data_IF_507704109787
#
_entry.id   IF_507704109787
#
_cell.length_a   1.000
_cell.length_b   1.000
_cell.length_c   1.000
_cell.angle_alpha   90.00
_cell.angle_beta   90.00
_cell.angle_gamma   90.00
#
_symmetry.space_group_name_H-M   'P 1'
#
loop_
_entity.id
_entity.type
_entity.pdbx_description
1 polymer ?
#
# COMPACT_ATOMS: atom_id res chain seq x y z
N UNK A 1 28.73 37.21 10.66
CA UNK A 1 29.56 37.12 9.43
C UNK A 1 29.50 35.55 9.07
N UNK A 2 28.50 35.35 7.93
CA UNK A 2 27.52 34.36 7.60
C UNK A 2 28.26 33.71 6.61
N UNK A 3 28.87 32.15 6.84
CA UNK A 3 28.97 31.18 5.80
C UNK A 3 28.21 30.49 5.55
N UNK A 4 27.30 30.79 3.91
CA UNK A 4 25.97 29.25 3.94
C UNK A 4 27.21 28.15 4.03
N UNK A 5 27.25 26.56 4.71
CA UNK A 5 27.49 25.44 4.75
C UNK A 5 25.94 24.90 3.24
N UNK A 6 26.44 24.48 2.37
CA UNK A 6 25.67 23.65 1.29
C UNK A 6 25.28 22.50 1.89
N UNK A 7 23.98 22.08 1.87
CA UNK A 7 23.40 20.75 2.35
C UNK A 7 24.14 19.68 1.65
N UNK A 8 24.84 19.45 0.87
CA UNK A 8 24.97 18.45 -0.72
C UNK A 8 27.32 18.06 0.29
N UNK A 9 27.44 18.83 1.59
CA UNK A 9 28.44 18.30 2.04
C UNK A 9 28.48 17.29 3.51
N UNK A 10 27.30 17.93 3.88
CA UNK A 10 26.55 17.19 5.28
C UNK A 10 26.10 15.68 5.20
N UNK A 11 25.48 15.46 3.68
CA UNK A 11 25.23 14.43 2.79
C UNK A 11 26.52 13.49 2.51
N UNK A 12 27.35 13.93 2.43
CA UNK A 12 28.69 13.28 1.88
C UNK A 12 29.39 12.71 3.29
N UNK A 13 29.50 13.20 4.09
CA UNK A 13 29.79 12.67 5.35
C UNK A 13 29.49 11.97 5.96
N UNK A 14 28.22 11.57 5.77
CA UNK A 14 27.63 10.62 7.34
C UNK A 14 27.53 9.51 6.23
N UNK A 15 27.57 9.38 4.76
CA UNK A 15 27.90 8.27 4.28
C UNK A 15 29.30 7.55 4.38
N UNK A 16 30.17 8.00 5.03
CA UNK A 16 31.23 7.07 5.55
C UNK A 16 31.38 6.53 6.90
N UNK A 17 31.09 6.40 7.09
CA UNK A 17 31.34 5.87 8.87
C UNK A 17 30.24 4.68 9.76
N UNK A 18 28.93 4.13 9.05
CA UNK A 18 28.14 3.33 9.46
C UNK A 18 27.94 2.49 8.12
N UNK A 19 28.98 1.35 7.93
CA UNK A 19 29.24 0.16 7.23
C UNK A 19 29.99 -0.78 8.60
N UNK A 20 29.99 -1.27 9.17
CA UNK A 20 30.48 -2.38 9.89
C UNK A 20 29.80 -3.08 10.66
N UNK A 21 29.73 -4.60 10.22
CA UNK A 21 28.70 -5.12 10.72
C UNK A 21 27.53 -6.31 9.99
N UNK A 22 28.19 -6.69 8.69
CA UNK A 22 27.65 -7.90 8.02
C UNK A 22 27.91 -7.99 6.85
N UNK A 23 28.58 -9.75 6.26
CA UNK A 23 29.52 -9.81 5.42
C UNK A 23 28.95 -9.16 4.23
N UNK A 24 30.14 -8.00 3.35
CA UNK A 24 30.25 -7.43 2.39
C UNK A 24 30.86 -8.35 1.30
N UNK A 25 30.15 -9.13 1.01
CA UNK A 25 30.77 -9.83 -0.51
C UNK A 25 31.28 -8.51 -1.59
N UNK A 26 31.95 -8.36 -1.39
CA UNK A 26 32.88 -7.58 -2.54
C UNK A 26 32.59 -8.66 -3.54
N UNK A 27 31.83 -7.76 -4.50
CA UNK A 27 31.68 -8.30 -5.97
C UNK A 27 32.90 -7.48 -6.17
N UNK A 28 33.79 -8.59 -6.57
CA UNK A 28 35.11 -8.13 -7.32
C UNK A 28 35.09 -8.81 -8.15
N UNK A 29 34.67 -7.19 -9.07
CA UNK A 29 34.59 -6.93 -10.56
C UNK A 29 36.49 -7.77 -10.99
N UNK A 30 36.48 -9.14 -11.31
CA UNK A 30 37.65 -9.85 -12.06
C UNK A 30 37.66 -9.23 -13.70
N UNK A 31 37.87 -8.12 -13.85
CA UNK A 31 38.00 -7.53 -14.76
C UNK A 31 39.10 -8.11 -15.82
N UNK A 32 38.90 -9.40 -16.29
CA UNK A 32 39.39 -10.01 -17.41
C UNK A 32 39.69 -9.58 -18.76
N UNK A 33 40.80 -8.56 -18.80
CA UNK A 33 41.11 -8.45 -20.19
C UNK A 33 41.19 -9.26 -21.16
N UNK A 34 39.49 -9.25 -21.94
CA UNK A 34 39.50 -9.80 -23.41
C UNK A 34 38.64 -8.84 -23.95
N UNK A 35 39.13 -7.46 -24.30
CA UNK A 35 38.63 -6.67 -24.94
C UNK A 35 38.88 -7.59 -26.62
N UNK A 36 37.21 -7.58 -26.52
CA UNK A 36 36.58 -8.10 -28.05
C UNK A 36 35.30 -6.61 -27.77
N UNK A 37 36.03 -6.07 -28.63
CA UNK A 37 35.04 -4.85 -29.51
C UNK A 37 33.34 -5.31 -30.06
N UNK A 38 32.71 -5.92 -28.84
CA UNK A 38 31.21 -5.91 -29.22
C UNK A 38 30.85 -4.93 -30.62
N UNK A 39 30.26 -5.68 -31.28
CA UNK A 39 29.49 -4.50 -32.94
C UNK A 39 28.39 -4.22 -32.01
N UNK A 40 28.31 -2.78 -32.38
CA UNK A 40 27.03 -2.08 -31.84
C UNK A 40 26.07 -2.78 -32.27
N UNK A 41 25.02 -3.26 -31.92
CA UNK A 41 23.54 -4.61 -32.68
C UNK A 41 22.82 -3.30 -32.96
N UNK A 42 21.92 -2.76 -34.05
CA UNK A 42 21.38 -2.12 -34.49
C UNK A 42 20.19 -2.73 -34.99
N UNK A 43 18.50 -2.55 -35.15
CA UNK A 43 17.80 -2.90 -35.64
C UNK A 43 17.62 -2.66 -37.05
N UNK A 44 16.85 -2.64 -37.86
CA UNK A 44 16.15 -1.89 -39.38
C UNK A 44 15.93 -0.69 -39.87
N UNK A 45 16.00 0.38 -38.62
CA UNK A 45 15.80 1.60 -38.76
C UNK A 45 17.17 2.17 -38.12
N UNK A 46 18.41 1.50 -38.06
CA UNK A 46 19.59 1.78 -37.50
C UNK A 46 19.40 2.77 -36.15
N UNK A 47 18.56 1.90 -35.27
CA UNK A 47 18.29 2.21 -33.67
C UNK A 47 19.63 1.86 -32.90
N UNK A 48 20.30 2.03 -32.31
CA UNK A 48 21.11 1.26 -31.09
C UNK A 48 20.44 0.45 -30.47
N UNK A 49 20.55 -0.97 -30.30
CA UNK A 49 20.26 -2.00 -29.52
C UNK A 49 20.94 -2.08 -28.19
N UNK A 50 20.45 -2.78 -27.14
CA UNK A 50 20.97 -3.35 -25.90
C UNK A 50 22.76 -4.01 -26.70
N UNK A 51 23.10 -4.03 -26.03
CA UNK A 51 25.06 -5.02 -26.27
C UNK A 51 24.35 -6.14 -26.00
N UNK A 52 25.33 -7.32 -26.71
CA UNK A 52 24.76 -8.49 -26.88
C UNK A 52 25.08 -8.83 -25.45
N UNK A 53 26.07 -8.42 -24.61
CA UNK A 53 26.08 -9.23 -23.52
C UNK A 53 24.93 -9.03 -22.67
N UNK A 54 24.52 -7.30 -22.92
CA UNK A 54 22.92 -7.50 -22.06
C UNK A 54 21.76 -8.19 -22.39
N UNK A 55 21.87 -8.48 -24.03
CA UNK A 55 20.84 -9.11 -24.68
C UNK A 55 20.38 -10.57 -24.36
N UNK A 56 22.02 -11.10 -24.15
CA UNK A 56 22.18 -12.52 -23.89
C UNK A 56 21.61 -12.77 -22.77
N UNK A 57 21.79 -11.97 -21.40
CA UNK A 57 21.45 -11.65 -19.76
C UNK A 57 19.91 -11.81 -19.72
N UNK A 58 19.26 -10.68 -20.77
CA UNK A 58 18.36 -10.53 -20.06
C UNK A 58 17.00 -11.48 -20.90
N UNK A 59 17.87 -11.65 -22.26
CA UNK A 59 16.87 -12.46 -23.11
C UNK A 59 17.06 -14.01 -23.28
N UNK A 60 18.30 -14.81 -22.52
CA UNK A 60 18.51 -15.71 -22.65
C UNK A 60 18.47 -16.67 -24.05
N UNK A 61 19.58 -15.40 -24.69
CA UNK A 61 19.49 -16.41 -26.19
C UNK A 61 18.22 -16.27 -27.02
N UNK A 62 17.23 -16.00 -26.76
CA UNK A 62 15.98 -15.74 -27.65
C UNK A 62 16.39 -15.41 -28.91
N UNK A 63 15.62 -15.44 -30.04
CA UNK A 63 16.48 -15.12 -31.33
C UNK A 63 15.55 -13.99 -31.36
N UNK A 64 15.99 -12.57 -32.05
CA UNK A 64 14.70 -11.31 -32.31
C UNK A 64 13.81 -12.07 -33.30
N UNK A 65 12.80 -11.60 -33.04
CA UNK A 65 11.67 -11.41 -34.25
C UNK A 65 12.02 -11.20 -35.55
N UNK A 66 11.92 -11.66 -36.49
CA UNK A 66 12.44 -11.81 -37.86
C UNK A 66 10.71 -10.64 -38.46
N UNK A 67 10.86 -9.36 -39.16
CA UNK A 67 9.80 -8.59 -39.18
C UNK A 67 9.60 -8.97 -41.22
N UNK A 68 8.21 -9.12 -41.64
CA UNK A 68 7.97 -9.44 -43.00
C UNK A 68 8.66 -8.40 -43.72
N UNK A 69 8.86 -8.82 -45.10
CA UNK A 69 9.98 -7.95 -45.62
C UNK A 69 8.37 -6.40 -45.79
N UNK A 70 7.20 -6.88 -45.97
CA UNK A 70 5.80 -6.00 -46.28
C UNK A 70 6.15 -4.76 -45.00
N UNK A 71 6.36 -5.62 -43.95
CA UNK A 71 6.12 -5.02 -42.46
C UNK A 71 7.11 -3.97 -42.50
N UNK A 72 8.46 -3.75 -43.37
CA UNK A 72 9.67 -3.28 -43.12
C UNK A 72 9.33 -2.40 -44.34
N UNK A 73 8.85 -2.33 -45.20
CA UNK A 73 8.53 -1.37 -46.11
C UNK A 73 7.53 -0.16 -45.66
N UNK A 74 6.50 -0.50 -44.84
CA UNK A 74 5.67 0.19 -44.24
C UNK A 74 6.14 1.13 -43.40
N UNK A 75 7.16 0.32 -42.19
CA UNK A 75 7.79 1.17 -41.29
C UNK A 75 8.77 2.23 -41.99
N UNK A 76 9.54 1.68 -42.90
CA UNK A 76 10.36 2.75 -44.11
C UNK A 76 9.55 3.94 -44.48
N UNK A 77 8.22 3.66 -45.25
CA UNK A 77 8.00 4.65 -46.02
C UNK A 77 6.80 5.33 -44.71
N UNK A 78 6.57 4.87 -43.29
CA UNK A 78 6.22 6.08 -42.41
C UNK A 78 7.77 6.93 -41.91
N UNK A 79 8.45 6.31 -41.33
CA UNK A 79 9.46 7.22 -41.74
C UNK A 79 10.19 8.12 -42.24
N UNK A 80 10.47 7.79 -43.85
CA UNK A 80 10.60 8.74 -44.89
C UNK A 80 9.50 10.08 -44.62
N UNK A 81 8.37 9.73 -44.56
CA UNK A 81 7.16 10.65 -44.54
C UNK A 81 7.15 11.62 -43.60
N UNK A 82 8.05 11.36 -42.61
CA UNK A 82 7.85 12.01 -41.14
C UNK A 82 9.23 12.78 -41.02
N UNK A 83 10.48 12.33 -42.44
CA UNK A 83 11.64 13.17 -42.26
C UNK A 83 12.40 12.47 -41.33
N UNK A 84 12.46 10.84 -40.68
CA UNK A 84 13.08 10.67 -39.55
C UNK A 84 14.25 9.60 -40.33
N UNK A 85 14.09 9.07 -41.63
CA UNK A 85 14.41 7.81 -42.36
C UNK A 85 15.57 8.28 -42.69
N UNK A 86 17.47 7.21 -42.18
CA UNK A 86 18.66 7.67 -42.66
C UNK A 86 19.08 9.10 -41.45
N UNK A 87 18.36 9.31 -40.75
CA UNK A 87 18.62 10.41 -39.65
C UNK A 87 19.86 9.39 -38.94
N UNK A 88 21.16 10.18 -38.69
CA UNK A 88 22.22 9.90 -37.97
C UNK A 88 21.73 9.86 -36.52
N UNK A 89 21.45 8.99 -36.01
CA UNK A 89 21.86 8.79 -34.37
C UNK A 89 22.94 8.73 -33.25
N UNK A 90 23.26 9.45 -32.18
CA UNK A 90 24.61 9.26 -31.36
C UNK A 90 24.29 8.01 -30.87
N UNK A 91 25.39 6.93 -31.31
CA UNK A 91 25.70 6.03 -30.80
C UNK A 91 26.62 5.92 -29.37
N UNK A 92 26.31 5.16 -28.51
CA UNK A 92 26.70 5.26 -27.25
C UNK A 92 27.69 4.01 -27.52
N UNK A 93 28.66 4.17 -26.55
CA UNK A 93 29.55 2.66 -26.59
C UNK A 93 29.25 1.52 -25.81
N UNK A 94 28.58 0.25 -26.49
CA UNK A 94 28.55 -1.26 -25.84
C UNK A 94 29.12 -1.21 -24.03
N UNK A 95 27.92 -1.65 -23.90
CA UNK A 95 28.21 -2.03 -22.39
C UNK A 95 28.02 -2.97 -21.91
N UNK A 96 28.75 -3.40 -21.18
CA UNK A 96 29.76 -4.82 -20.90
C UNK A 96 29.17 -4.72 -18.95
N UNK A 97 28.35 -5.15 -18.35
CA UNK A 97 28.05 -5.60 -17.37
C UNK A 97 27.12 -6.75 -17.18
N UNK A 98 27.78 -7.35 -16.04
CA UNK A 98 27.23 -8.54 -15.88
C UNK A 98 25.84 -8.26 -14.62
N UNK A 99 24.83 -8.75 -15.13
CA UNK A 99 23.73 -8.39 -14.63
C UNK A 99 23.32 -9.74 -13.43
N UNK A 100 22.63 -9.41 -12.05
CA UNK A 100 22.58 -10.08 -11.39
C UNK A 100 21.97 -11.72 -11.65
N UNK A 101 21.73 -12.85 -11.05
CA UNK A 101 21.14 -13.76 -11.90
C UNK A 101 19.64 -13.92 -12.07
N UNK A 102 19.15 -13.98 -12.67
CA UNK A 102 17.21 -14.01 -13.42
C UNK A 102 16.25 -14.52 -12.67
N UNK A 103 15.81 -14.90 -11.93
CA UNK A 103 14.69 -15.97 -11.65
C UNK A 103 13.74 -16.14 -12.97
N UNK A 104 13.24 -15.29 -14.15
CA UNK A 104 12.43 -15.26 -14.81
C UNK A 104 12.85 -15.84 -16.51
N UNK A 105 12.62 -15.93 -17.40
CA UNK A 105 12.72 -15.98 -18.63
C UNK A 105 13.15 -14.79 -19.13
N UNK A 106 11.95 -13.86 -19.03
CA UNK A 106 12.74 -12.52 -19.49
C UNK A 106 12.39 -11.54 -18.03
N UNK A 107 12.52 -9.92 -18.23
CA UNK A 107 12.24 -9.03 -17.51
C UNK A 107 11.03 -9.26 -16.75
N UNK A 108 9.87 -9.21 -17.70
CA UNK A 108 8.63 -9.55 -16.72
C UNK A 108 8.32 -10.60 -16.16
N UNK A 109 8.49 -11.89 -16.90
CA UNK A 109 8.81 -13.19 -15.73
C UNK A 109 9.57 -12.94 -14.41
N UNK A 110 10.75 -12.34 -14.30
CA UNK A 110 11.61 -12.03 -13.59
C UNK A 110 11.08 -11.78 -12.25
N UNK A 111 10.67 -10.54 -12.78
CA UNK A 111 9.73 -9.64 -11.52
C UNK A 111 8.19 -10.13 -11.40
N UNK A 112 7.80 -11.06 -11.97
CA UNK A 112 6.57 -11.68 -11.49
C UNK A 112 7.12 -12.80 -10.12
N UNK A 113 8.29 -13.43 -10.48
CA UNK A 113 8.59 -14.22 -9.71
C UNK A 113 9.39 -13.33 -8.80
N UNK A 114 9.99 -12.16 -8.77
CA UNK A 114 10.57 -11.69 -7.33
C UNK A 114 9.06 -11.16 -6.50
N UNK A 115 7.94 -11.03 -7.30
CA UNK A 115 6.72 -10.47 -6.52
C UNK A 115 6.08 -12.04 -6.19
N UNK A 116 5.86 -12.79 -6.41
CA UNK A 116 5.33 -13.83 -5.72
C UNK A 116 5.88 -14.16 -4.49
N UNK A 117 7.49 -14.37 -5.01
CA UNK A 117 8.09 -14.93 -3.36
C UNK A 117 8.05 -13.87 -2.72
N UNK A 118 8.14 -12.30 -2.74
CA UNK A 118 7.94 -11.36 -1.94
C UNK A 118 6.57 -11.19 -1.23
N UNK A 119 5.11 -11.28 -1.74
CA UNK A 119 4.28 -11.11 -1.30
C UNK A 119 3.65 -12.08 -0.91
N UNK A 120 3.94 -13.97 -1.06
CA UNK A 120 3.25 -14.73 -0.97
C UNK A 120 2.32 -15.45 0.65
N UNK A 121 2.68 -15.02 1.63
CA UNK A 121 2.63 -14.67 2.93
C UNK A 121 1.16 -14.03 3.02
N UNK A 122 1.59 -12.76 2.80
CA UNK A 122 0.90 -11.76 2.86
C UNK A 122 -0.67 -11.89 1.57
N UNK A 123 0.07 -12.71 0.39
CA UNK A 123 -1.45 -13.12 0.15
C UNK A 123 -2.14 -14.14 0.26
N UNK A 124 -1.68 -15.49 0.96
CA UNK A 124 -2.77 -16.15 1.65
C UNK A 124 -3.11 -15.96 2.55
N UNK A 125 -2.61 -14.57 3.44
CA UNK A 125 -3.44 -14.13 4.60
C UNK A 125 -4.23 -12.97 3.87
N UNK A 126 -4.19 -12.28 2.94
CA UNK A 126 -5.74 -12.06 1.90
C UNK A 126 -6.36 -13.34 1.71
N UNK A 127 -5.93 -13.98 1.09
CA UNK A 127 -7.19 -15.54 0.62
C UNK A 127 -8.00 -15.76 2.10
N UNK A 128 -7.01 -16.06 2.97
CA UNK A 128 -7.42 -16.67 4.05
C UNK A 128 -8.66 -16.04 4.85
N UNK A 129 -8.70 -14.49 4.72
CA UNK A 129 -9.73 -13.24 5.50
C UNK A 129 -10.58 -13.28 4.27
N UNK A 130 -10.37 -13.53 3.22
CA UNK A 130 -11.52 -13.21 2.13
C UNK A 130 -12.22 -14.38 2.09
N UNK A 131 -11.75 -15.79 2.11
CA UNK A 131 -12.92 -17.22 2.40
C UNK A 131 -13.64 -17.19 3.91
N UNK A 132 -13.00 -16.04 4.81
CA UNK A 132 -13.25 -16.57 5.68
C UNK A 132 -14.31 -15.39 6.76
N UNK A 133 -14.75 -14.41 5.45
CA UNK A 133 -15.57 -13.69 5.95
C UNK A 133 -17.12 -14.08 6.42
N UNK A 134 -17.72 -15.03 6.11
CA UNK A 134 -18.83 -15.68 6.33
C UNK A 134 -18.92 -16.44 8.11
N UNK A 135 -17.64 -16.16 8.22
CA UNK A 135 -17.18 -16.80 9.71
C UNK A 135 -16.87 -16.14 10.84
N UNK A 136 -17.01 -14.72 10.22
CA UNK A 136 -16.19 -13.66 11.64
C UNK A 136 -17.22 -14.16 12.69
N UNK A 137 -16.50 -13.33 14.02
CA UNK A 137 -17.09 -13.84 15.17
C UNK A 137 -18.40 -12.67 15.41
N UNK A 138 -19.30 -12.74 15.86
CA UNK A 138 -20.63 -11.69 15.99
C UNK A 138 -19.65 -10.42 16.97
N UNK A 139 -20.30 -9.05 16.86
CA UNK A 139 -19.90 -8.10 17.36
C UNK A 139 -20.07 -7.95 18.40
N UNK A 140 -19.27 -7.88 19.79
CA UNK A 140 -19.83 -7.25 20.80
C UNK A 140 -20.77 -6.70 21.00
N UNK A 141 -21.73 -6.69 22.32
CA UNK A 141 -22.52 -6.38 22.30
C UNK A 141 -22.41 -4.93 23.51
N UNK A 142 -21.54 -5.43 23.65
CA UNK A 142 -20.49 -4.30 24.77
C UNK A 142 -19.09 -4.44 24.88
N UNK A 143 -18.78 -3.08 24.64
CA UNK A 143 -17.30 -2.88 24.97
C UNK A 143 -16.98 -2.14 25.79
N UNK A 144 -15.75 -2.47 26.32
CA UNK A 144 -15.22 -2.61 27.81
C UNK A 144 -14.39 -0.83 27.69
N UNK A 145 -14.24 -0.02 28.23
CA UNK A 145 -13.86 1.42 28.40
C UNK A 145 -12.72 1.54 29.07
N UNK A 146 -11.19 1.28 28.39
CA UNK A 146 -10.43 0.81 29.12
C UNK A 146 -9.49 0.82 28.03
N UNK A 147 -7.89 1.90 28.95
CA UNK A 147 -7.29 1.98 27.92
C UNK A 147 -6.30 0.59 27.30
N UNK A 148 -5.93 1.02 25.35
CA UNK A 148 -5.06 -0.37 25.11
C UNK A 148 -5.89 -0.80 24.60
N UNK A 149 -5.86 -2.46 24.24
CA UNK A 149 -5.82 -3.13 23.42
C UNK A 149 -6.57 -4.42 24.12
N UNK A 150 -8.31 -4.33 24.00
CA UNK A 150 -8.92 -5.78 24.41
C UNK A 150 -9.36 -6.34 23.22
N UNK A 151 -9.01 -7.80 23.64
CA UNK A 151 -9.40 -8.68 22.63
C UNK A 151 -10.96 -9.43 23.29
N UNK A 152 -11.79 -9.67 21.83
CA UNK A 152 -13.12 -10.57 22.31
C UNK A 152 -12.97 -11.98 21.94
N UNK A 153 -13.24 -13.17 22.01
CA UNK A 153 -13.37 -14.23 21.85
C UNK A 153 -14.17 -14.89 21.72
N UNK A 154 -14.06 -15.48 20.52
CA UNK A 154 -15.62 -16.50 20.39
C UNK A 154 -16.55 -16.76 21.30
N UNK A 155 -15.93 -17.37 22.29
CA UNK A 155 -16.05 -18.04 23.63
C UNK A 155 -16.82 -16.74 24.24
N UNK A 156 -16.69 -15.96 24.80
CA UNK A 156 -17.11 -14.50 24.57
C UNK A 156 -16.23 -14.21 25.88
N UNK A 157 -15.18 -14.61 26.17
CA UNK A 157 -13.96 -14.08 26.58
C UNK A 157 -13.70 -12.91 26.56
N UNK A 158 -13.27 -11.71 27.39
CA UNK A 158 -12.60 -10.70 27.55
C UNK A 158 -11.31 -10.41 28.20
N UNK A 159 -10.26 -10.41 27.36
CA UNK A 159 -8.84 -10.25 27.45
C UNK A 159 -8.27 -8.83 27.18
N UNK A 160 -7.76 -8.29 28.27
CA UNK A 160 -6.23 -7.11 27.72
C UNK A 160 -5.40 -8.16 27.43
N UNK A 161 -4.98 -7.24 25.66
CA UNK A 161 -3.89 -7.53 25.62
C UNK A 161 -2.60 -6.31 24.73
N UNK A 162 -1.16 -6.58 24.97
CA UNK A 162 -0.52 -5.39 24.61
C UNK A 162 -0.72 -4.47 23.06
N UNK A 163 -1.28 -5.66 22.38
CA UNK A 163 -1.16 -6.35 20.96
C UNK A 163 -1.79 -6.67 19.89
N UNK A 164 -2.66 -6.94 18.58
CA UNK A 164 -3.60 -7.73 18.28
C UNK A 164 -2.97 -9.16 17.63
N UNK A 165 -3.11 -10.15 18.38
CA UNK A 165 -1.78 -11.96 17.76
C UNK A 165 -1.96 -12.51 16.39
N UNK A 166 -2.92 -12.07 15.98
CA UNK A 166 -3.26 -12.17 14.96
C UNK A 166 -2.86 -11.46 13.20
N UNK A 167 -2.05 -12.59 12.11
CA UNK A 167 -1.48 -12.18 11.54
C UNK A 167 -2.55 -11.37 10.00
N UNK A 168 -3.63 -11.43 10.21
CA UNK A 168 -4.69 -10.55 9.40
C UNK A 168 -5.98 -10.35 9.95
N UNK A 169 -6.67 -9.03 10.03
CA UNK A 169 -7.54 -8.68 10.13
C UNK A 169 -7.63 -7.35 9.45
N UNK A 170 -9.45 -7.09 9.35
CA UNK A 170 -9.90 -5.36 9.01
C UNK A 170 -9.59 -4.84 10.40
N UNK A 171 -9.19 -3.36 10.02
CA UNK A 171 -8.72 -2.15 10.78
C UNK A 171 -9.43 -1.14 10.22
N UNK A 172 -9.75 -0.20 11.43
CA UNK A 172 -10.05 1.32 11.19
C UNK A 172 -9.99 2.12 12.45
N UNK A 173 -9.64 3.60 12.93
CA UNK A 173 -9.14 4.03 13.61
C UNK A 173 -9.91 5.58 13.62
N UNK A 174 -10.61 5.47 14.37
CA UNK A 174 -10.99 7.11 14.60
C UNK A 174 -10.37 8.26 15.55
N UNK A 175 -10.83 9.45 15.19
CA UNK A 175 -10.11 10.73 15.48
C UNK A 175 -11.17 11.73 15.74
N UNK A 176 -10.74 12.31 17.25
CA UNK A 176 -11.51 13.46 17.65
C UNK A 176 -10.77 14.60 17.06
N UNK A 177 -11.58 15.49 15.62
CA UNK A 177 -11.10 16.80 14.73
C UNK A 177 -10.92 17.92 15.94
N UNK A 178 -11.53 18.14 17.21
CA UNK A 178 -11.31 19.15 18.01
C UNK A 178 -10.33 19.06 19.29
N UNK A 179 -9.87 17.56 19.57
CA UNK A 179 -8.70 17.30 20.37
C UNK A 179 -7.30 17.18 19.92
N UNK A 180 -7.48 17.25 18.31
CA UNK A 180 -6.35 17.24 17.49
C UNK A 180 -6.39 16.26 16.93
N UNK A 181 -4.58 15.50 16.32
CA UNK A 181 -4.56 15.07 15.00
C UNK A 181 -4.00 13.44 16.15
N UNK A 182 -4.78 12.78 17.04
CA UNK A 182 -4.07 11.68 17.55
C UNK A 182 -5.41 10.65 17.71
N UNK A 183 -5.12 9.85 17.66
CA UNK A 183 -6.25 8.63 17.45
C UNK A 183 -6.71 8.20 18.99
N UNK A 184 -8.13 8.24 19.02
CA UNK A 184 -8.79 8.35 20.14
C UNK A 184 -9.09 6.66 20.10
N UNK A 185 -9.95 6.12 19.30
CA UNK A 185 -10.48 4.43 19.15
C UNK A 185 -10.07 4.09 17.96
N UNK A 186 -9.62 2.50 17.89
CA UNK A 186 -9.14 1.89 16.80
C UNK A 186 -10.54 0.73 17.32
N UNK A 187 -10.75 -0.17 15.84
CA UNK A 187 -11.25 -1.43 15.93
C UNK A 187 -10.54 -2.55 14.99
N UNK A 188 -10.62 -3.74 15.21
CA UNK A 188 -10.16 -4.73 14.53
C UNK A 188 -10.61 -5.91 14.54
N UNK A 189 -11.17 -7.15 13.31
CA UNK A 189 -11.81 -8.02 13.49
C UNK A 189 -10.79 -9.17 12.63
N UNK A 190 -10.41 -10.26 13.37
CA UNK A 190 -10.35 -11.08 12.69
C UNK A 190 -11.04 -12.50 12.48
N UNK A 191 -10.83 -13.44 12.00
CA UNK A 191 -11.80 -14.91 11.74
C UNK A 191 -11.89 -15.08 12.96
N UNK A 192 -11.10 -14.88 14.28
CA UNK A 192 -10.92 -15.37 15.55
C UNK A 192 -11.56 -14.70 16.54
N UNK A 193 -11.09 -13.25 16.52
CA UNK A 193 -12.00 -12.04 17.25
C UNK A 193 -12.14 -10.77 16.97
N UNK A 194 -13.03 -9.96 17.72
CA UNK A 194 -12.58 -8.52 17.80
C UNK A 194 -11.57 -8.03 18.51
N UNK A 195 -11.20 -6.82 18.22
CA UNK A 195 -10.20 -6.00 19.04
C UNK A 195 -11.14 -4.42 18.98
N UNK A 196 -10.60 -3.85 20.54
CA UNK A 196 -10.97 -2.79 20.54
C UNK A 196 -10.10 -1.88 21.59
N UNK A 197 -8.89 -0.71 20.38
CA UNK A 197 -8.13 -0.06 21.75
C UNK A 197 -8.94 1.32 21.78
N UNK A 198 -8.62 1.58 22.76
CA UNK A 198 -8.75 2.71 23.39
C UNK A 198 -7.62 3.78 23.99
N UNK A 199 -7.74 4.41 23.50
CA UNK A 199 -6.90 5.66 23.45
C UNK A 199 -6.70 6.25 25.32
N UNK A 200 -5.56 6.69 26.15
CA UNK A 200 -5.66 6.58 27.13
C UNK A 200 -6.08 8.37 27.22
N UNK A 201 -6.13 9.33 26.34
CA UNK A 201 -6.10 10.69 26.36
C UNK A 201 -7.86 10.63 26.22
N UNK A 202 -9.07 8.92 25.76
CA UNK A 202 -10.05 9.21 26.26
C UNK A 202 -9.94 9.14 27.41
N UNK A 203 -9.41 7.86 28.19
CA UNK A 203 -9.64 7.72 29.53
C UNK A 203 -9.24 8.60 30.47
N UNK A 204 -8.43 9.18 30.55
CA UNK A 204 -7.63 10.25 31.49
C UNK A 204 -8.09 11.28 31.11
N UNK A 205 -9.20 11.98 32.22
CA UNK A 205 -9.63 13.73 32.08
C UNK A 205 -8.72 14.68 31.97
N UNK A 206 -7.56 14.01 33.15
CA UNK A 206 -6.07 14.93 33.32
C UNK A 206 -5.22 15.31 32.27
N UNK A 207 -5.30 14.53 31.08
CA UNK A 207 -4.34 14.42 30.14
C UNK A 207 -4.22 15.77 29.08
N UNK A 208 -3.05 16.04 28.75
CA UNK A 208 -2.96 16.86 27.95
C UNK A 208 -2.83 16.18 26.52
N UNK A 209 -3.37 16.87 25.38
CA UNK A 209 -3.31 16.00 24.27
C UNK A 209 -2.17 16.59 23.64
N UNK A 210 -0.74 16.02 22.98
CA UNK A 210 0.12 16.62 22.63
C UNK A 210 0.11 17.13 21.54
N UNK A 211 0.32 18.73 20.95
CA UNK A 211 0.71 19.54 19.51
C UNK A 211 1.08 18.57 18.57
N UNK A 212 1.99 17.55 18.51
CA UNK A 212 2.71 16.57 17.83
C UNK A 212 2.71 15.17 18.32
N UNK A 213 2.06 14.41 17.21
CA UNK A 213 1.69 13.14 17.76
C UNK A 213 3.73 12.30 17.94
N UNK A 214 3.55 11.40 19.25
CA UNK A 214 4.79 11.06 19.81
C UNK A 214 4.66 9.22 19.30
N UNK A 215 5.21 8.66 19.51
CA UNK A 215 5.20 7.29 19.61
C UNK A 215 4.60 6.54 20.77
N UNK A 216 4.59 6.98 21.83
CA UNK A 216 3.50 6.82 22.65
C UNK A 216 2.19 6.95 22.49
N UNK A 217 1.21 7.94 21.87
CA UNK A 217 0.33 8.04 21.17
C UNK A 217 -0.34 7.13 19.99
N UNK A 218 0.83 6.72 19.58
CA UNK A 218 0.33 5.86 18.40
C UNK A 218 -0.32 4.19 19.28
N UNK A 219 -1.06 3.64 17.93
CA UNK A 219 -2.03 2.01 18.02
C UNK A 219 -0.60 1.19 17.80
N UNK A 220 -0.21 0.34 18.65
CA UNK A 220 0.50 -0.66 18.76
C UNK A 220 0.19 -2.08 18.06
N UNK A 221 0.80 -2.59 17.23
CA UNK A 221 0.05 -3.61 16.42
C UNK A 221 0.95 -4.82 16.79
N UNK A 222 2.09 -4.48 16.67
CA UNK A 222 3.26 -6.08 16.96
C UNK A 222 4.02 -5.63 18.51
N UNK A 223 5.17 -6.81 18.97
CA UNK A 223 5.54 -6.48 19.84
C UNK A 223 6.67 -6.58 19.61
N UNK A 224 8.02 -6.73 19.77
CA UNK A 224 9.39 -6.43 20.10
C UNK A 224 10.17 -7.09 19.02
N UNK A 225 9.38 -8.19 18.21
CA UNK A 225 9.81 -8.94 16.93
C UNK A 225 8.84 -8.19 16.04
N UNK A 226 9.73 -7.17 15.53
CA UNK A 226 9.23 -6.36 13.61
C UNK A 226 8.88 -7.50 12.86
N UNK A 227 9.56 -8.37 12.82
CA UNK A 227 10.03 -9.31 11.55
C UNK A 227 8.86 -10.23 11.54
N UNK A 228 7.46 -9.97 12.33
CA UNK A 228 6.29 -11.17 12.41
C UNK A 228 5.53 -10.45 11.06
N UNK A 229 5.14 -11.49 10.45
CA UNK A 229 4.24 -10.76 9.17
C UNK A 229 2.70 -10.35 9.39
N UNK A 230 2.17 -9.59 9.00
CA UNK A 230 0.50 -8.79 9.48
C UNK A 230 0.51 -8.15 8.67
N UNK A 231 -1.11 -8.44 8.31
CA UNK A 231 -1.48 -8.01 6.77
C UNK A 231 -2.94 -6.85 7.86
N UNK A 232 -2.90 -5.80 7.74
CA UNK A 232 -4.25 -4.95 7.94
C UNK A 232 -4.77 -4.54 6.63
N UNK A 233 -6.10 -5.12 6.86
CA UNK A 233 -6.75 -3.92 5.33
C UNK A 233 -7.65 -3.41 5.81
N UNK A 234 -8.04 -2.33 5.60
CA UNK A 234 -9.00 -1.11 5.52
C UNK A 234 -9.23 -0.24 4.42
N UNK A 235 -10.11 0.60 4.43
CA UNK A 235 -10.66 1.33 3.49
C UNK A 235 -9.96 2.93 3.14
N UNK A 236 -9.76 3.41 2.07
CA UNK A 236 -8.54 4.66 2.45
C UNK A 236 -7.92 4.47 3.86
N UNK A 237 -7.21 3.28 3.82
CA UNK A 237 -5.89 2.49 5.04
C UNK A 237 -5.17 3.49 5.52
N UNK A 238 -4.06 4.45 4.06
CA UNK A 238 -3.24 4.96 4.84
C UNK A 238 -3.66 6.17 5.56
N UNK A 239 -4.57 6.38 6.02
CA UNK A 239 -5.12 7.64 7.15
C UNK A 239 -4.64 6.52 8.42
N UNK A 240 -5.66 5.55 8.78
CA UNK A 240 -5.25 4.22 9.70
C UNK A 240 -3.66 3.94 10.00
N UNK A 241 -2.98 3.64 8.94
CA UNK A 241 -1.79 3.66 9.01
C UNK A 241 -1.11 4.69 9.55
N UNK A 242 -1.32 6.35 9.44
CA UNK A 242 -0.55 6.84 9.87
C UNK A 242 -0.28 7.18 11.61
N UNK A 243 -1.15 6.24 12.01
CA UNK A 243 -1.21 5.91 13.40
C UNK A 243 -1.31 4.77 13.82
N UNK A 244 0.07 3.70 13.09
CA UNK A 244 0.49 2.69 13.28
C UNK A 244 1.63 3.08 13.78
N UNK A 245 1.92 2.59 15.22
CA UNK A 245 3.49 2.80 16.07
C UNK A 245 4.48 2.08 15.39
N UNK A 246 4.10 1.29 14.84
CA UNK A 246 5.36 0.69 13.91
C UNK A 246 5.79 0.87 12.41
N UNK A 247 5.13 1.88 11.81
CA UNK A 247 5.40 2.71 10.66
C UNK A 247 6.32 3.19 10.67
N UNK A 248 6.10 3.84 11.92
CA UNK A 248 7.30 4.95 12.26
C UNK A 248 9.08 4.23 12.49
N UNK A 249 9.53 3.30 12.83
CA UNK A 249 10.59 2.22 13.08
C UNK A 249 11.30 2.81 12.00
N UNK A 250 12.35 2.63 12.27
CA UNK A 250 13.76 3.12 10.80
C UNK A 250 14.00 1.68 10.43
N UNK A 251 14.01 0.18 11.29
CA UNK A 251 14.21 -0.92 10.76
C UNK A 251 13.31 -1.14 9.91
N UNK A 252 12.83 -2.28 8.69
CA UNK A 252 12.39 -2.98 8.39
C UNK A 252 10.73 -3.96 9.13
N UNK A 253 10.31 -3.74 8.62
CA UNK A 253 8.81 -4.45 9.59
C UNK A 253 8.27 -5.64 8.92
N UNK A 254 7.12 -6.07 9.58
CA UNK A 254 6.90 -7.45 8.63
C UNK A 254 5.35 -6.89 8.17
N UNK A 255 4.43 -5.46 9.01
CA UNK A 255 3.37 -5.10 8.38
C UNK A 255 3.23 -4.52 6.83
N UNK A 256 2.17 -5.14 6.31
CA UNK A 256 1.92 -4.54 5.55
C UNK A 256 0.39 -4.41 5.33
N UNK A 257 -0.29 -3.21 4.43
CA UNK A 257 -1.68 -2.94 4.68
C UNK A 257 -2.12 -3.16 3.29
N UNK A 258 -3.79 -2.87 3.05
CA UNK A 258 -3.98 -3.53 1.89
C UNK A 258 -5.42 -2.48 1.94
N UNK A 259 -5.36 -2.04 1.02
CA UNK A 259 -6.25 -0.46 0.75
C UNK A 259 -7.82 -0.99 0.04
N UNK A 260 -8.98 -1.45 0.13
CA UNK A 260 -9.93 -1.45 0.11
C UNK A 260 -10.68 -0.77 -1.43
N UNK A 261 -10.28 0.90 -0.72
CA UNK A 261 -10.73 2.38 -1.61
C UNK A 261 -9.38 1.62 -3.06
N UNK A 262 -8.63 1.64 -2.83
CA UNK A 262 -7.59 1.18 -3.96
C UNK A 262 -7.79 0.33 -5.02
N UNK A 263 -8.45 -1.33 -4.44
CA UNK A 263 -8.61 -1.83 -4.89
C UNK A 263 -10.12 -1.70 -5.73
N UNK A 264 -11.03 -1.42 -5.15
CA UNK A 264 -12.40 -0.42 -5.71
C UNK A 264 -11.91 -0.13 -6.73
N UNK A 265 -10.66 1.20 -6.68
CA UNK A 265 -10.19 2.01 -7.70
C UNK A 265 -9.76 0.98 -9.50
N UNK A 266 -9.31 0.21 -8.76
CA UNK A 266 -8.68 -0.76 -10.09
C UNK A 266 -10.12 -1.62 -10.52
N UNK A 267 -10.84 -1.91 -10.07
CA UNK A 267 -11.94 -2.71 -10.66
C UNK A 267 -13.10 -1.83 -11.57
N UNK A 268 -13.72 -1.27 -10.46
CA UNK A 268 -14.89 -0.30 -10.62
C UNK A 268 -14.93 1.41 -9.98
N UNK A 269 -13.38 1.81 -10.48
CA UNK A 269 -13.70 3.14 -9.59
C UNK A 269 -13.88 4.08 -11.19
N UNK A 270 -14.26 5.31 -10.76
CA UNK A 270 -15.01 6.25 -12.49
C UNK A 270 -14.04 7.18 -12.09
N UNK A 271 -14.32 7.57 -13.32
CA UNK A 271 -12.75 8.84 -14.13
C UNK A 271 -13.46 10.39 -13.29
N UNK A 272 -12.83 11.49 -12.92
CA UNK A 272 -13.16 12.80 -12.45
C UNK A 272 -14.65 13.33 -13.48
N UNK A 273 -14.54 12.80 -14.39
CA UNK A 273 -15.98 13.55 -15.59
C UNK A 273 -16.86 12.76 -15.41
N UNK A 274 -16.92 11.00 -15.07
CA UNK A 274 -17.65 10.58 -14.46
C UNK A 274 -18.59 10.62 -13.58
N UNK A 275 -17.32 10.81 -12.37
CA UNK A 275 -18.18 11.26 -11.09
C UNK A 275 -18.89 12.76 -10.76
N UNK A 276 -17.89 13.84 -11.93
CA UNK A 276 -19.20 15.08 -11.89
C UNK A 276 -20.99 14.93 -12.29
N UNK A 277 -21.08 13.72 -13.89
CA UNK A 277 -21.92 12.93 -14.11
C UNK A 277 -22.90 12.88 -12.99
N UNK A 278 -22.22 11.92 -11.99
CA UNK A 278 -23.05 11.05 -11.22
C UNK A 278 -23.41 12.04 -10.06
N UNK A 279 -22.56 13.10 -9.53
CA UNK A 279 -23.18 14.32 -8.65
C UNK A 279 -24.19 15.35 -8.90
N UNK A 280 -24.96 15.26 -10.67
CA UNK A 280 -25.18 15.90 -10.98
C UNK A 280 -26.94 15.58 -10.91
N UNK A 281 -27.44 16.11 -10.13
CA UNK A 281 -29.44 16.00 -9.31
C UNK A 281 -30.16 15.78 -10.59
N UNK A 282 -30.02 15.51 -12.05
CA UNK A 282 -30.67 15.32 -13.36
C UNK A 282 -31.26 13.87 -13.38
N UNK A 283 -32.30 13.76 -12.94
CA UNK A 283 -33.01 12.64 -12.94
C UNK A 283 -33.10 11.92 -14.42
N UNK A 284 -32.73 12.59 -15.46
CA UNK A 284 -32.49 12.22 -16.89
C UNK A 284 -31.08 12.14 -17.60
N UNK A 285 -30.34 12.01 -16.32
CA UNK A 285 -28.94 11.35 -16.54
C UNK A 285 -28.38 10.65 -15.83
N UNK A 286 -29.04 8.89 -15.93
CA UNK A 286 -28.96 7.68 -15.47
C UNK A 286 -28.46 6.84 -17.05
N UNK A 287 -27.07 6.96 -16.59
CA UNK A 287 -25.98 6.60 -17.61
C UNK A 287 -26.05 4.46 -17.38
N UNK A 288 -25.85 3.51 -18.57
CA UNK A 288 -25.79 2.47 -18.08
C UNK A 288 -24.59 2.16 -17.16
N UNK A 289 -23.49 3.04 -17.73
CA UNK A 289 -21.98 2.89 -16.68
C UNK A 289 -22.31 3.19 -15.57
N UNK A 290 -23.17 3.61 -14.74
CA UNK A 290 -22.86 4.00 -13.67
C UNK A 290 -23.58 3.09 -12.83
N UNK A 291 -23.98 2.06 -13.25
CA UNK A 291 -24.25 0.28 -12.82
C UNK A 291 -22.75 -0.60 -12.20
N UNK A 292 -21.57 0.06 -13.33
CA UNK A 292 -20.78 -0.36 -12.98
C UNK A 292 -19.43 0.11 -12.55
N UNK A 293 -20.11 1.21 -11.89
CA UNK A 293 -18.85 1.42 -11.12
C UNK A 293 -19.40 2.83 -9.92
N UNK A 294 -18.16 3.14 -9.04
CA UNK A 294 -18.80 3.81 -7.56
C UNK A 294 -18.43 4.91 -7.40
N UNK A 295 -18.68 5.47 -6.73
CA UNK A 295 -17.54 6.57 -6.18
C UNK A 295 -16.92 6.32 -4.74
N UNK A 296 -15.77 6.73 -4.53
CA UNK A 296 -15.06 6.39 -3.59
C UNK A 296 -15.51 6.27 -1.64
N UNK A 297 -16.32 7.07 -1.09
CA UNK A 297 -17.01 6.66 0.06
C UNK A 297 -16.93 5.43 0.37
N UNK A 298 -16.75 4.97 1.81
CA UNK A 298 -17.23 3.52 2.20
C UNK A 298 -18.48 3.60 1.97
N UNK A 299 -19.46 4.39 2.43
CA UNK A 299 -21.33 4.14 1.89
C UNK A 299 -21.42 4.23 0.73
N UNK A 300 -20.79 4.63 0.07
CA UNK A 300 -20.99 4.63 -1.84
C UNK A 300 -20.45 3.34 -1.80
N UNK A 301 -19.49 2.70 -1.88
CA UNK A 301 -19.14 1.54 -2.27
C UNK A 301 -19.85 0.19 -1.75
N UNK A 302 -20.31 0.37 -0.26
CA UNK A 302 -21.09 -0.15 0.59
C UNK A 302 -22.38 -0.95 -0.26
N UNK A 303 -23.26 0.36 -0.59
CA UNK A 303 -24.55 0.98 -1.44
C UNK A 303 -24.12 -0.01 -2.88
N UNK A 304 -22.92 0.11 -3.36
CA UNK A 304 -22.50 -0.53 -4.72
C UNK A 304 -22.48 -1.92 -5.10
N UNK A 305 -21.51 -2.40 -3.39
CA UNK A 305 -21.44 -3.68 -3.91
C UNK A 305 -22.10 -4.98 -2.67
N UNK A 306 -22.84 -4.12 -1.48
CA UNK A 306 -23.78 -4.59 -0.68
C UNK A 306 -25.25 -4.42 -0.79
N UNK A 307 -25.81 -3.48 -1.59
CA UNK A 307 -27.00 -2.82 -1.97
C UNK A 307 -27.84 -2.33 -0.19
N UNK A 308 -26.76 -2.12 0.25
CA UNK A 308 -27.38 -1.65 2.06
C UNK A 308 -26.77 -0.28 1.83
N UNK A 309 -27.27 0.66 2.64
CA UNK A 309 -27.20 1.78 2.95
C UNK A 309 -26.44 1.80 4.66
N UNK A 310 -25.56 3.06 4.74
CA UNK A 310 -25.03 3.41 5.46
C UNK A 310 -25.31 4.53 5.84
N UNK A 311 -25.72 4.70 7.71
CA UNK A 311 -26.26 5.70 8.37
C UNK A 311 -24.80 6.28 8.65
N UNK A 312 -24.32 7.69 8.69
CA UNK A 312 -23.33 8.36 8.95
C UNK A 312 -23.50 9.17 9.89
N UNK A 313 -24.60 9.31 10.72
CA UNK A 313 -24.90 10.27 11.64
C UNK A 313 -23.92 10.40 13.08
N UNK A 314 -23.57 8.97 13.14
CA UNK A 314 -22.58 8.83 14.28
C UNK A 314 -21.03 9.24 14.01
N UNK A 315 -20.55 9.12 12.92
CA UNK A 315 -19.31 10.01 12.50
C UNK A 315 -18.93 11.74 12.71
N UNK A 316 -20.25 12.48 12.71
CA UNK A 316 -20.71 13.77 13.06
C UNK A 316 -19.86 13.70 14.55
N UNK A 317 -19.84 12.94 15.42
CA UNK A 317 -19.66 12.88 16.98
C UNK A 317 -17.96 12.67 16.64
N UNK A 318 -17.33 12.61 15.82
CA UNK A 318 -15.72 12.58 15.87
C UNK A 318 -15.50 13.70 15.36
N UNK A 319 -16.21 14.87 14.40
CA UNK A 319 -15.95 15.55 13.54
C UNK A 319 -16.62 16.90 14.36
N UNK A 320 -17.44 16.92 15.09
CA UNK A 320 -17.96 17.91 15.56
C UNK A 320 -17.86 18.10 17.20
N UNK A 321 -17.69 17.34 17.38
CA UNK A 321 -17.76 16.67 19.36
C UNK A 321 -16.19 16.71 19.82
N UNK A 322 -16.46 17.25 21.08
CA UNK A 322 -15.27 17.20 22.04
C UNK A 322 -15.13 15.62 22.39
N UNK A 323 -13.96 15.53 23.35
CA UNK A 323 -13.68 14.13 24.20
C UNK A 323 -15.01 13.51 25.13
N UNK A 324 -15.31 14.74 25.51
CA UNK A 324 -16.70 14.66 26.91
C UNK A 324 -17.70 13.89 26.41
N UNK A 325 -18.02 14.55 25.07
CA UNK A 325 -19.43 14.18 23.83
C UNK A 325 -19.33 12.84 23.70
N UNK A 326 -17.93 12.13 23.40
CA UNK A 326 -17.03 10.56 23.05
C UNK A 326 -17.27 9.90 24.11
N UNK A 327 -16.73 10.12 25.54
CA UNK A 327 -16.96 9.41 26.58
C UNK A 327 -18.45 9.06 27.02
N UNK A 328 -19.78 10.59 27.35
CA UNK A 328 -20.83 9.90 26.79
C UNK A 328 -21.18 9.38 26.59
N UNK A 329 -21.05 9.16 25.00
CA UNK A 329 -21.43 8.02 23.99
C UNK A 329 -20.52 7.19 23.73
N UNK A 330 -19.76 6.71 24.18
CA UNK A 330 -18.50 5.60 23.91
C UNK A 330 -19.66 4.24 23.45
N UNK A 331 -20.07 3.39 24.18
CA UNK A 331 -21.15 2.66 23.17
C UNK A 331 -21.89 2.76 21.89
N UNK A 332 -21.61 3.93 21.12
CA UNK A 332 -22.87 4.49 20.51
C UNK A 332 -21.28 4.80 19.21
N UNK A 333 -20.01 5.09 19.60
CA UNK A 333 -19.39 5.64 19.07
C UNK A 333 -18.32 4.17 18.62
N UNK A 334 -18.19 3.74 19.66
CA UNK A 334 -17.70 2.08 19.46
C UNK A 334 -18.25 1.27 18.39
N UNK A 335 -19.46 1.17 18.68
CA UNK A 335 -20.87 0.31 18.06
C UNK A 335 -20.59 1.10 16.35
N UNK A 336 -20.58 2.38 15.89
CA UNK A 336 -20.41 2.69 14.59
C UNK A 336 -18.81 2.41 13.86
N UNK A 337 -17.63 2.42 14.88
CA UNK A 337 -16.06 2.22 14.56
C UNK A 337 -16.17 0.78 13.90
N UNK A 338 -16.86 0.12 14.72
CA UNK A 338 -16.81 -1.67 14.50
C UNK A 338 -18.02 -1.65 13.24
N UNK A 339 -18.90 -0.76 12.78
CA UNK A 339 -20.01 -1.05 11.68
C UNK A 339 -18.75 -0.70 10.47
N UNK A 340 -17.83 0.93 10.55
CA UNK A 340 -17.37 0.92 9.44
C UNK A 340 -15.81 -0.20 9.61
N UNK A 341 -15.52 -1.33 10.37
CA UNK A 341 -14.83 -2.16 10.43
C UNK A 341 -15.71 -3.64 9.56
N UNK A 342 -17.17 -3.97 9.71
CA UNK A 342 -18.00 -4.26 9.06
C UNK A 342 -17.96 -4.31 7.48
N UNK A 343 -18.16 -2.59 7.62
CA UNK A 343 -18.52 -2.86 6.16
C UNK A 343 -17.59 -2.65 5.06
N UNK A 344 -16.29 -2.59 5.78
CA UNK A 344 -14.76 -2.57 5.06
C UNK A 344 -14.68 -4.05 4.80
N UNK A 345 -14.89 -5.07 5.71
CA UNK A 345 -14.79 -6.61 5.33
C UNK A 345 -15.88 -7.00 4.37
N UNK A 346 -17.39 -6.52 4.37
CA UNK A 346 -18.07 -6.57 3.62
C UNK A 346 -17.95 -6.21 1.77
N UNK A 347 -16.88 -5.20 1.98
CA UNK A 347 -16.50 -4.51 0.51
C UNK A 347 -15.37 -5.68 -0.64
N UNK A 348 -14.78 -5.85 1.17
CA UNK A 348 -13.52 -6.97 0.45
C UNK A 348 -14.11 -8.06 0.36
#
# INVERSE_FOLDING_TARGET
MNIPISSKALYRALNRTVLHGRSTQRITCMCTQLQATEETRTNHANIQMLSENLHSQIFKNTKPQTLSEEALSRVKQHLIKHGLWDKTSTKAEPLTIDLPKMLGNNIGDHFEEIAKERTKNYFAYAEHMSNSITSIPEKPTQWLYQSGWTKYETDGAVKTVKYPDENVMIFDVEVCMQAGNVPILATAVSKNAWYCWVSHYLTDEGCHIPQDITPDSMIPMSGEDLSKEKLLIGHNVAFDRSFVKEVYHLNDNGIRFLDTLSLHVCVSGVTNEQRNYMNQKNPASVYEWMNHGSTNSLAKLYEFYCHKTLDKSTRDLFVEGNLQDIRESFQLSKTFNSICVEHSLRIW
#
